data_IF_743970228265
#
_entry.id   IF_743970228265
#
_cell.length_a   1.000
_cell.length_b   1.000
_cell.length_c   1.000
_cell.angle_alpha   90.00
_cell.angle_beta   90.00
_cell.angle_gamma   90.00
#
_symmetry.space_group_name_H-M   'P 1'
#
loop_
_entity.id
_entity.type
_entity.pdbx_description
1 polymer ?
#
# COMPACT_ATOMS: atom_id res chain seq x y z
N UNK A 1 8.03 2.04 12.59
CA UNK A 1 7.73 1.66 14.49
C UNK A 1 6.82 0.35 14.54
N UNK A 2 5.91 -0.21 13.54
CA UNK A 2 5.33 -1.50 13.95
C UNK A 2 5.92 -2.61 13.58
N UNK A 3 7.51 -2.63 12.96
CA UNK A 3 7.44 -4.23 12.45
C UNK A 3 7.00 -5.03 11.50
N UNK A 4 7.26 -6.32 12.16
CA UNK A 4 6.46 -7.16 11.45
C UNK A 4 5.32 -7.74 12.10
N UNK A 5 5.09 -7.72 13.40
CA UNK A 5 3.28 -7.28 13.46
C UNK A 5 3.02 -6.08 14.44
N UNK A 6 1.95 -5.16 14.35
CA UNK A 6 1.75 -4.64 15.05
C UNK A 6 1.34 -4.69 16.42
N UNK A 7 1.93 -4.31 17.74
CA UNK A 7 1.21 -4.72 18.97
C UNK A 7 -0.09 -3.70 19.34
N UNK A 8 -1.27 -4.45 20.17
CA UNK A 8 -2.09 -3.67 20.43
C UNK A 8 -2.12 -2.34 21.19
N UNK A 9 -2.57 -1.28 21.09
CA UNK A 9 -3.02 0.18 21.84
C UNK A 9 -1.83 0.96 20.66
N UNK A 10 -0.66 0.42 20.18
CA UNK A 10 0.32 1.50 19.19
C UNK A 10 -0.61 1.95 18.15
N UNK A 11 -1.85 1.51 17.78
CA UNK A 11 -2.20 2.43 16.64
C UNK A 11 -2.55 3.54 16.63
N UNK A 12 -3.42 4.34 18.05
CA UNK A 12 -3.60 5.20 18.22
C UNK A 12 -2.61 6.31 18.78
N UNK A 13 -1.89 6.14 19.40
CA UNK A 13 -0.39 6.14 19.68
C UNK A 13 0.19 6.91 18.72
N UNK A 14 0.40 6.04 17.75
CA UNK A 14 0.84 6.06 16.72
C UNK A 14 0.49 6.80 14.92
N UNK A 15 -0.61 6.97 15.71
CA UNK A 15 -1.39 8.27 14.60
C UNK A 15 -1.44 9.84 15.27
N UNK A 16 -1.44 9.72 16.50
CA UNK A 16 -1.53 11.10 17.25
C UNK A 16 -0.25 11.72 17.32
N UNK A 17 1.06 10.59 17.58
CA UNK A 17 2.35 11.29 17.48
C UNK A 17 2.88 11.27 16.37
N UNK A 18 2.83 10.11 15.22
CA UNK A 18 2.95 10.62 13.82
C UNK A 18 2.07 11.44 12.93
N UNK A 19 1.28 12.05 13.39
CA UNK A 19 0.12 13.50 12.81
C UNK A 19 1.41 14.56 13.30
N UNK A 20 0.85 14.47 14.48
CA UNK A 20 2.13 15.56 15.22
C UNK A 20 3.42 16.17 15.02
N UNK A 21 4.57 14.67 14.06
CA UNK A 21 5.85 14.93 14.00
C UNK A 21 5.65 15.70 12.77
N UNK A 22 4.63 14.44 12.30
CA UNK A 22 4.66 15.12 10.24
C UNK A 22 4.16 16.55 10.17
N UNK A 23 3.12 17.36 11.32
CA UNK A 23 2.72 18.75 10.96
C UNK A 23 4.16 19.53 11.04
N UNK A 24 4.74 18.79 12.35
CA UNK A 24 6.12 20.01 12.80
C UNK A 24 6.89 19.81 12.04
N UNK A 25 7.35 18.79 11.10
CA UNK A 25 8.43 18.79 9.80
C UNK A 25 7.79 19.58 9.13
N UNK A 26 6.44 19.36 8.49
CA UNK A 26 6.03 19.97 7.21
C UNK A 26 5.86 21.71 7.81
N UNK A 27 5.69 22.22 8.82
CA UNK A 27 5.95 23.68 9.44
C UNK A 27 7.41 23.89 8.57
N UNK A 28 8.58 23.30 9.36
CA UNK A 28 9.90 23.77 9.65
C UNK A 28 10.23 23.54 8.12
N UNK A 29 9.77 22.78 7.43
CA UNK A 29 10.57 22.31 5.74
C UNK A 29 10.02 22.92 5.00
N UNK A 30 8.66 23.34 5.48
CA UNK A 30 7.52 24.13 4.13
C UNK A 30 8.25 25.54 3.89
N UNK A 31 8.80 26.22 5.33
CA UNK A 31 9.21 27.30 4.74
C UNK A 31 10.27 27.70 4.03
N UNK A 32 10.83 26.10 3.96
CA UNK A 32 12.31 26.45 2.51
C UNK A 32 11.81 25.38 1.65
N UNK A 33 10.53 25.31 1.33
CA UNK A 33 10.06 24.17 0.34
C UNK A 33 9.47 25.37 -0.76
N UNK A 34 9.29 26.41 -0.40
CA UNK A 34 8.25 27.82 -2.04
C UNK A 34 8.88 27.23 -3.39
N UNK A 35 10.61 26.97 -3.61
CA UNK A 35 10.97 26.55 -4.96
C UNK A 35 10.29 25.70 -5.23
N UNK A 36 9.46 24.29 -4.59
CA UNK A 36 9.18 23.52 -5.14
C UNK A 36 7.43 24.09 -5.53
N UNK A 37 7.07 25.04 -5.18
CA UNK A 37 5.26 24.88 -5.22
C UNK A 37 5.37 24.84 -6.65
N UNK A 38 5.84 25.59 -7.70
CA UNK A 38 5.72 25.78 -9.12
C UNK A 38 5.47 24.30 -9.98
N UNK A 39 6.10 23.73 -9.37
CA UNK A 39 6.35 22.16 -9.89
C UNK A 39 5.32 21.38 -9.26
N UNK A 40 5.08 21.52 -7.79
CA UNK A 40 3.84 20.86 -7.61
C UNK A 40 2.38 20.46 -8.06
N UNK A 41 2.13 22.69 -8.44
CA UNK A 41 0.79 22.98 -8.79
C UNK A 41 0.86 22.43 -10.08
N UNK A 42 1.99 22.53 -10.97
CA UNK A 42 1.65 21.97 -12.38
C UNK A 42 1.69 20.31 -12.95
N UNK A 43 2.45 19.82 -11.40
CA UNK A 43 2.22 17.90 -11.36
C UNK A 43 0.15 18.02 -11.01
N UNK A 44 -0.08 18.95 -9.74
CA UNK A 44 -1.81 18.50 -9.88
C UNK A 44 -2.28 19.34 -10.87
N UNK A 45 -2.03 20.31 -11.18
CA UNK A 45 -3.04 20.82 -12.52
C UNK A 45 -2.75 19.56 -14.04
N UNK A 46 -1.41 18.93 -14.08
CA UNK A 46 -2.11 18.14 -14.35
C UNK A 46 -2.85 16.77 -14.39
N UNK A 47 -2.47 16.63 -13.41
CA UNK A 47 -3.45 14.63 -12.85
C UNK A 47 -4.76 15.58 -12.27
N UNK A 48 -5.25 17.21 -12.10
CA UNK A 48 -6.78 17.16 -12.11
C UNK A 48 -7.29 16.87 -13.01
N UNK A 49 -7.03 16.86 -14.68
CA UNK A 49 -7.73 16.23 -16.00
C UNK A 49 -8.39 15.36 -15.73
N UNK A 50 -7.00 14.27 -15.25
CA UNK A 50 -7.36 12.98 -14.99
C UNK A 50 -8.20 12.23 -13.48
N UNK A 51 -8.51 13.57 -12.63
CA UNK A 51 -9.23 13.28 -11.43
C UNK A 51 -10.42 13.85 -11.54
N UNK A 52 -10.58 15.03 -13.01
CA UNK A 52 -12.10 15.81 -13.05
C UNK A 52 -12.63 15.33 -14.22
N UNK A 53 -12.10 14.17 -15.21
CA UNK A 53 -13.11 13.99 -16.26
C UNK A 53 -14.05 13.36 -15.59
N UNK A 54 -15.41 13.99 -16.70
CA UNK A 54 -16.58 13.30 -16.30
C UNK A 54 -16.68 12.24 -17.27
N UNK A 55 -16.70 10.73 -16.67
CA UNK A 55 -16.99 9.77 -17.46
C UNK A 55 -18.70 10.01 -18.25
N UNK A 56 -18.50 10.21 -19.39
CA UNK A 56 -19.41 10.57 -20.59
C UNK A 56 -20.65 9.80 -20.70
N UNK A 57 -20.62 8.52 -19.72
CA UNK A 57 -21.80 7.47 -19.62
C UNK A 57 -23.20 7.40 -18.65
N UNK A 58 -22.97 8.31 -17.83
CA UNK A 58 -24.29 9.16 -16.81
C UNK A 58 -24.81 9.76 -17.55
N UNK A 59 -25.65 10.14 -18.58
CA UNK A 59 -26.27 10.81 -19.17
C UNK A 59 -27.68 9.55 -19.79
N UNK A 60 -28.29 9.21 -18.30
CA UNK A 60 -29.83 8.96 -19.02
C UNK A 60 -30.20 9.12 -17.38
N UNK A 61 -31.96 9.51 -17.11
CA UNK A 61 -32.35 9.35 -15.74
C UNK A 61 -32.07 9.94 -14.85
N UNK A 62 -32.28 11.27 -14.47
CA UNK A 62 -33.29 11.98 -14.15
C UNK A 62 -33.60 11.16 -12.48
N UNK A 63 -33.60 11.71 -11.61
CA UNK A 63 -34.80 13.09 -11.04
C UNK A 63 -34.25 12.72 -9.12
N UNK A 64 -34.08 14.21 -8.68
CA UNK A 64 -34.03 14.67 -7.45
C UNK A 64 -33.57 14.59 -6.52
N UNK A 65 -32.23 14.43 -5.70
CA UNK A 65 -31.92 15.25 -4.40
C UNK A 65 -30.68 16.04 -4.30
N UNK A 66 -30.61 17.05 -3.95
CA UNK A 66 -29.70 18.52 -3.98
C UNK A 66 -28.84 18.04 -2.52
N UNK A 67 -27.74 17.49 -2.43
CA UNK A 67 -26.36 17.78 -1.74
C UNK A 67 -25.30 18.33 -2.54
N UNK A 68 -24.92 19.16 -2.18
CA UNK A 68 -23.74 20.05 -2.52
C UNK A 68 -22.65 19.78 -1.68
N UNK A 69 -21.91 18.45 -1.08
CA UNK A 69 -20.80 18.71 -0.36
C UNK A 69 -20.98 17.26 -0.52
N UNK A 70 -20.81 16.33 -1.65
CA UNK A 70 -20.33 15.08 -1.68
C UNK A 70 -19.54 15.38 -2.34
N UNK A 71 -18.19 14.85 -2.09
CA UNK A 71 -16.82 14.26 -2.82
C UNK A 71 -17.99 12.81 -3.80
N UNK A 72 -18.06 12.76 -4.93
CA UNK A 72 -18.17 11.75 -5.87
C UNK A 72 -17.23 10.90 -5.62
N UNK A 73 -17.37 10.14 -4.89
CA UNK A 73 -16.62 8.71 -4.73
C UNK A 73 -17.05 7.96 -5.99
N UNK A 74 -16.17 8.08 -7.36
CA UNK A 74 -16.52 6.36 -8.06
C UNK A 74 -17.23 5.24 -7.82
N UNK A 75 -18.15 5.53 -8.03
CA UNK A 75 -19.49 4.44 -7.75
C UNK A 75 -18.42 2.81 -7.96
N UNK A 76 -17.65 2.50 -7.01
CA UNK A 76 -17.19 0.71 -7.14
C UNK A 76 -18.21 -0.17 -7.99
N UNK A 77 -17.11 -0.64 -8.91
CA UNK A 77 -18.06 -2.04 -9.26
C UNK A 77 -18.15 -3.02 -8.22
N UNK A 78 -19.36 -3.17 -7.92
CA UNK A 78 -19.52 -4.79 -6.54
C UNK A 78 -19.04 -5.86 -6.82
N UNK A 79 -18.96 -5.84 -8.40
CA UNK A 79 -18.62 -7.08 -8.96
C UNK A 79 -17.02 -7.33 -9.22
N UNK A 80 -16.37 -6.12 -9.45
CA UNK A 80 -14.45 -5.77 -9.51
C UNK A 80 -14.26 -6.12 -7.88
N UNK A 81 -14.79 -5.34 -6.62
CA UNK A 81 -14.15 -5.63 -5.57
C UNK A 81 -14.51 -7.25 -5.43
N UNK A 82 -15.81 -7.72 -5.33
CA UNK A 82 -16.08 -9.13 -4.75
C UNK A 82 -14.83 -9.79 -5.39
N UNK A 83 -14.53 -9.81 -6.79
CA UNK A 83 -13.08 -10.99 -7.36
C UNK A 83 -12.32 -10.43 -7.07
N UNK A 84 -11.63 -9.51 -6.81
CA UNK A 84 -10.42 -9.07 -5.97
C UNK A 84 -10.16 -9.44 -4.88
N UNK A 85 -11.44 -9.19 -3.62
CA UNK A 85 -11.41 -9.39 -2.70
C UNK A 85 -10.85 -11.39 -2.34
N UNK A 86 -11.98 -11.64 -3.12
CA UNK A 86 -11.59 -13.50 -3.35
C UNK A 86 -10.07 -13.64 -3.61
N UNK A 87 -9.90 -12.99 -4.75
CA UNK A 87 -8.32 -13.31 -4.65
C UNK A 87 -7.36 -13.04 -4.23
N UNK A 88 -7.56 -12.18 -3.29
CA UNK A 88 -6.20 -12.10 -2.41
C UNK A 88 -6.87 -12.66 -0.92
N UNK A 89 -8.20 -12.57 -0.46
CA UNK A 89 -8.39 -13.42 0.39
C UNK A 89 -7.83 -15.16 0.61
N UNK A 90 -8.09 -15.58 -0.61
CA UNK A 90 -7.41 -17.16 -0.81
C UNK A 90 -6.08 -16.91 -0.87
N UNK A 91 -4.89 -16.00 -1.20
CA UNK A 91 -3.57 -15.73 -1.62
C UNK A 91 -2.57 -15.48 -0.18
N UNK A 92 -3.30 -14.20 0.47
CA UNK A 92 -2.79 -13.67 1.37
C UNK A 92 -3.92 -13.57 2.86
N UNK A 93 -4.32 -14.55 2.94
CA UNK A 93 -4.63 -15.19 4.72
C UNK A 93 -3.42 -15.26 5.01
N UNK A 94 -4.19 -16.15 6.49
CA UNK A 94 -2.93 -16.84 7.75
C UNK A 94 -1.54 -17.38 6.99
N UNK A 95 -1.84 -18.09 6.15
CA UNK A 95 -1.34 -19.27 5.47
C UNK A 95 -1.22 -18.58 4.18
N UNK A 96 0.24 -18.55 3.98
CA UNK A 96 0.42 -18.24 2.50
C UNK A 96 1.47 -19.64 1.60
N UNK A 97 0.95 -19.58 0.48
CA UNK A 97 1.98 -20.60 -0.48
C UNK A 97 2.71 -19.98 -1.49
N UNK A 98 3.42 -20.29 -2.25
CA UNK A 98 3.67 -19.52 -3.60
C UNK A 98 2.79 -19.94 -4.76
N UNK A 99 2.45 -21.13 -4.36
CA UNK A 99 1.44 -21.69 -5.79
C UNK A 99 -0.02 -20.78 -5.59
N UNK A 100 -0.56 -20.05 -4.56
CA UNK A 100 -1.62 -19.20 -4.50
C UNK A 100 -1.72 -17.67 -4.51
N UNK A 101 -0.32 -17.57 -4.20
CA UNK A 101 -0.15 -16.01 -4.71
C UNK A 101 0.37 -15.65 -5.63
N UNK A 102 1.05 -16.78 -6.83
CA UNK A 102 1.33 -16.78 -8.19
C UNK A 102 -0.34 -16.50 -9.15
N UNK A 103 -1.30 -17.52 -8.74
CA UNK A 103 -2.57 -17.51 -9.12
C UNK A 103 -3.48 -15.97 -8.93
N UNK A 104 -3.04 -15.47 -7.30
CA UNK A 104 -3.58 -14.36 -7.76
C UNK A 104 -3.51 -13.40 -8.12
N UNK A 105 -1.70 -13.51 -8.44
CA UNK A 105 -1.41 -12.33 -9.50
C UNK A 105 -1.86 -12.73 -11.01
N UNK A 106 -2.04 -13.55 -11.34
CA UNK A 106 -2.32 -13.97 -12.74
C UNK A 106 -3.97 -13.15 -13.05
N UNK A 107 -4.68 -13.55 -11.66
CA UNK A 107 -6.38 -13.23 -11.39
C UNK A 107 -6.05 -11.91 -11.76
N UNK A 108 -5.37 -11.25 -11.02
CA UNK A 108 -5.53 -9.38 -11.04
C UNK A 108 -4.89 -9.00 -12.40
N UNK A 109 -3.95 -9.75 -13.13
CA UNK A 109 -3.46 -8.98 -14.22
C UNK A 109 -5.22 -9.98 -15.52
N UNK A 110 -5.83 -10.31 -15.23
CA UNK A 110 -7.06 -10.66 -15.84
C UNK A 110 -7.63 -9.43 -15.57
N UNK A 111 -7.94 -9.39 -14.19
CA UNK A 111 -9.02 -8.91 -13.82
C UNK A 111 -8.80 -6.84 -14.54
N UNK A 112 -7.38 -7.05 -14.79
CA UNK A 112 -6.94 -5.58 -14.94
C UNK A 112 -7.47 -5.46 -16.73
N UNK A 113 -7.74 -5.84 -16.95
CA UNK A 113 -8.30 -5.95 -18.47
C UNK A 113 -10.03 -6.03 -18.56
N UNK A 114 -10.67 -6.51 -17.89
CA UNK A 114 -12.56 -6.01 -17.44
C UNK A 114 -12.62 -4.56 -18.35
N UNK A 115 -13.75 -4.06 -19.43
CA UNK A 115 -13.74 -3.59 -19.28
C UNK A 115 -14.76 -2.72 -18.20
N UNK A 116 -14.93 -1.24 -17.80
CA UNK A 116 -15.47 -0.88 -17.10
C UNK A 116 -14.68 -0.70 -15.34
N UNK A 117 -13.85 -0.60 -15.33
CA UNK A 117 -13.16 -0.21 -14.46
C UNK A 117 -12.84 1.29 -14.30
N UNK A 118 -13.09 1.74 -12.84
CA UNK A 118 -12.47 2.70 -12.35
C UNK A 118 -11.81 3.26 -11.50
N UNK A 119 -10.83 4.29 -11.98
CA UNK A 119 -9.75 4.51 -11.51
C UNK A 119 -9.43 4.05 -10.00
N UNK A 120 -10.58 4.19 -8.59
CA UNK A 120 -10.39 3.69 -7.97
C UNK A 120 -10.28 1.59 -7.93
N UNK A 121 -10.74 1.34 -8.73
CA UNK A 121 -10.29 -0.26 -8.80
C UNK A 121 -8.85 -0.26 -9.44
N UNK A 122 -8.48 0.01 -10.38
CA UNK A 122 -7.39 0.16 -10.97
C UNK A 122 -6.11 0.41 -10.08
N UNK A 123 -5.98 1.33 -8.90
CA UNK A 123 -5.58 1.82 -8.12
C UNK A 123 -5.70 0.34 -6.85
N UNK A 124 -6.49 -0.08 -6.71
CA UNK A 124 -6.80 -1.40 -5.32
C UNK A 124 -6.47 -2.60 -6.07
N UNK A 125 -6.29 -2.54 -7.34
CA UNK A 125 -5.44 -4.02 -8.17
C UNK A 125 -4.51 -3.46 -8.33
N UNK A 126 -3.45 -2.63 -8.34
CA UNK A 126 -2.41 -2.24 -8.46
C UNK A 126 -2.10 -2.53 -6.66
N UNK A 127 -2.58 -2.25 -5.85
CA UNK A 127 -2.00 -2.43 -4.64
C UNK A 127 -1.98 -3.47 -3.80
N UNK A 128 -2.92 -4.57 -4.32
CA UNK A 128 -3.40 -6.07 -4.25
C UNK A 128 -1.70 -6.17 -4.96
N UNK A 129 -1.32 -6.19 -6.62
CA UNK A 129 -0.11 -6.52 -6.76
C UNK A 129 1.00 -6.69 -6.15
N UNK A 130 1.02 -5.14 -5.59
CA UNK A 130 2.20 -4.41 -4.86
C UNK A 130 2.37 -5.62 -3.94
N UNK A 131 1.15 -5.85 -3.17
CA UNK A 131 1.44 -6.54 -1.62
C UNK A 131 1.98 -7.99 -2.12
N UNK A 132 1.31 -9.09 -2.84
CA UNK A 132 1.49 -10.09 -3.69
C UNK A 132 2.84 -10.10 -3.98
N UNK A 133 3.62 -9.56 -4.71
CA UNK A 133 5.02 -9.41 -5.38
C UNK A 133 5.57 -9.27 -3.91
N UNK A 134 5.50 -8.43 -3.04
CA UNK A 134 6.50 -8.29 -1.59
C UNK A 134 6.05 -9.85 -0.77
N UNK A 135 4.55 -10.21 -0.71
CA UNK A 135 4.68 -11.72 -0.45
C UNK A 135 5.61 -12.53 -0.53
N UNK A 136 5.59 -12.26 -1.98
CA UNK A 136 6.37 -13.75 -3.20
C UNK A 136 7.70 -13.54 -2.58
N UNK A 137 8.30 -11.92 -2.63
CA UNK A 137 9.64 -11.60 -2.52
C UNK A 137 10.27 -12.07 -1.22
N UNK A 138 9.58 -12.07 -0.30
CA UNK A 138 9.66 -12.51 1.23
C UNK A 138 9.74 -14.17 1.28
N UNK A 139 11.29 -15.11 1.39
CA UNK A 139 10.85 -16.24 1.42
C UNK A 139 11.28 -16.83 2.96
N UNK A 140 10.43 -15.93 4.29
CA UNK A 140 10.66 -16.43 5.45
C UNK A 140 9.23 -16.68 6.17
N UNK A 141 8.92 -16.82 7.19
CA UNK A 141 7.59 -16.59 7.84
C UNK A 141 8.40 -15.84 9.40
N UNK A 142 7.71 -14.63 9.44
CA UNK A 142 8.14 -13.52 10.57
C UNK A 142 6.95 -12.57 11.02
N UNK A 143 6.34 -12.47 11.96
CA UNK A 143 5.29 -11.68 12.59
C UNK A 143 3.59 -12.11 11.54
N UNK A 144 2.80 -11.24 11.25
CA UNK A 144 2.03 -11.69 10.79
C UNK A 144 1.86 -12.37 9.14
N UNK A 145 3.35 -12.43 8.70
CA UNK A 145 3.59 -12.95 7.59
C UNK A 145 3.92 -14.15 7.66
N UNK A 146 3.15 -15.52 7.41
CA UNK A 146 3.52 -16.59 7.19
C UNK A 146 3.44 -17.75 6.19
N UNK A 147 4.50 -18.26 5.65
CA UNK A 147 4.63 -18.94 4.70
C UNK A 147 4.83 -20.57 4.64
N UNK A 148 3.54 -21.45 4.16
CA UNK A 148 3.86 -22.67 4.71
C UNK A 148 5.03 -23.50 4.02
N UNK A 149 5.52 -22.54 2.91
CA UNK A 149 6.39 -23.25 2.19
C UNK A 149 8.27 -22.73 2.53
N UNK A 150 8.25 -21.08 3.19
CA UNK A 150 9.18 -20.80 4.33
C UNK A 150 8.82 -21.01 5.46
N UNK A 151 8.60 -21.90 6.36
CA UNK A 151 7.44 -21.56 7.64
C UNK A 151 8.66 -21.33 8.60
N UNK A 152 9.83 -21.16 8.56
CA UNK A 152 10.79 -20.87 9.53
C UNK A 152 11.28 -19.20 9.46
N UNK A 153 11.96 -18.59 10.06
CA UNK A 153 12.28 -17.07 10.32
C UNK A 153 13.62 -17.28 9.34
N UNK A 154 14.00 -16.66 8.60
CA UNK A 154 15.62 -16.12 8.04
C UNK A 154 16.11 -14.82 8.98
N UNK A 155 17.42 -15.41 9.44
CA UNK A 155 17.89 -13.95 9.82
C UNK A 155 18.74 -13.57 8.86
N UNK A 156 19.23 -14.06 7.79
CA UNK A 156 19.82 -13.61 6.68
C UNK A 156 18.74 -11.96 6.22
N UNK A 157 17.63 -12.36 6.13
CA UNK A 157 16.58 -11.74 5.52
C UNK A 157 16.24 -9.92 6.57
N UNK A 158 17.05 -9.42 6.46
CA UNK A 158 17.21 -7.93 7.35
C UNK A 158 16.80 -6.54 6.26
N UNK A 159 15.79 -5.93 6.54
CA UNK A 159 15.23 -4.50 5.67
C UNK A 159 13.67 -4.24 5.63
N UNK A 160 13.25 -4.00 4.87
CA UNK A 160 11.95 -3.25 4.38
C UNK A 160 11.87 -3.59 2.89
N UNK A 161 10.92 -4.55 2.89
CA UNK A 161 10.50 -4.91 1.12
C UNK A 161 9.88 -3.75 0.85
N UNK A 162 10.26 -2.94 -0.20
CA UNK A 162 9.73 -1.83 -0.66
C UNK A 162 9.23 -2.36 -2.41
N UNK A 163 7.94 -1.72 -2.52
CA UNK A 163 7.52 -2.36 -4.05
C UNK A 163 7.09 -1.03 -4.39
N UNK A 164 7.96 -0.22 -5.63
CA UNK A 164 7.93 0.91 -6.51
C UNK A 164 7.46 0.71 -8.18
N UNK A 165 6.84 1.71 -8.07
CA UNK A 165 5.71 1.47 -10.00
C UNK A 165 6.69 2.60 -10.50
N UNK A 166 7.54 1.52 -11.61
CA UNK A 166 8.28 2.15 -12.36
C UNK A 166 8.15 1.66 -13.97
N UNK A 167 7.54 2.61 -15.23
CA UNK A 167 7.37 2.19 -16.03
C UNK A 167 6.26 0.80 -16.16
N UNK A 168 5.59 1.41 -15.40
CA UNK A 168 3.82 0.34 -15.45
C UNK A 168 4.05 -0.47 -14.87
N UNK A 169 5.21 -0.93 -14.22
CA UNK A 169 5.61 -2.46 -12.84
C UNK A 169 6.02 -2.50 -11.96
N UNK A 170 5.92 -2.77 -11.07
CA UNK A 170 6.21 -2.62 -9.54
C UNK A 170 7.39 -4.03 -9.55
N UNK A 171 8.37 -3.01 -9.27
CA UNK A 171 9.62 -3.90 -8.71
C UNK A 171 9.91 -3.71 -6.86
N UNK A 172 10.05 -5.03 -6.61
CA UNK A 172 10.34 -4.87 -5.49
C UNK A 172 12.15 -5.06 -4.92
N UNK A 173 12.13 -4.71 -4.32
CA UNK A 173 13.67 -4.05 -3.58
C UNK A 173 13.67 -4.22 -2.37
N UNK A 174 14.54 -4.41 -1.41
CA UNK A 174 15.01 -4.63 -0.02
C UNK A 174 15.84 -3.14 0.32
N UNK A 175 14.78 -2.33 1.48
CA UNK A 175 15.36 -1.35 1.86
C UNK A 175 15.76 -1.87 3.10
N UNK A 176 17.24 -1.99 3.49
CA UNK A 176 18.12 -2.24 4.57
C UNK A 176 18.39 -0.98 5.48
N UNK A 177 18.21 -1.42 6.74
CA UNK A 177 17.81 -0.76 7.74
C UNK A 177 19.19 0.40 7.86
N UNK A 178 18.70 1.63 7.30
CA UNK A 178 20.23 2.64 7.77
C UNK A 178 21.02 1.96 9.59
N UNK A 179 22.10 1.69 9.29
CA UNK A 179 23.26 1.60 10.29
C UNK A 179 23.37 2.78 10.92
N UNK A 180 22.44 2.93 11.82
CA UNK A 180 22.40 4.34 13.00
C UNK A 180 24.09 4.61 13.16
N UNK A 181 24.40 5.57 12.50
CA UNK A 181 25.94 5.87 13.19
C UNK A 181 26.37 5.90 14.82
N UNK A 182 25.89 5.10 15.09
CA UNK A 182 26.10 4.97 16.77
C UNK A 182 26.09 3.35 17.35
N UNK A 183 26.42 2.38 16.32
CA UNK A 183 27.01 0.86 16.21
C UNK A 183 26.58 0.16 17.49
N UNK A 184 24.86 0.49 17.92
CA UNK A 184 24.66 0.00 19.33
C UNK A 184 23.90 -1.52 18.70
N UNK A 185 24.06 -2.57 18.29
CA UNK A 185 23.77 -3.63 18.78
C UNK A 185 23.28 -3.96 19.79
N UNK A 186 21.93 -3.79 20.33
CA UNK A 186 21.27 -4.38 21.38
C UNK A 186 21.91 -5.73 21.76
N UNK A 187 22.84 -6.06 22.51
CA UNK A 187 23.05 -7.23 23.13
C UNK A 187 22.07 -7.37 24.29
N UNK A 188 21.09 -8.48 24.02
CA UNK A 188 20.65 -8.75 25.34
C UNK A 188 21.14 -9.88 25.89
N UNK A 189 22.07 -8.85 27.36
CA UNK A 189 22.66 -9.51 28.04
C UNK A 189 21.54 -10.82 29.17
N UNK A 190 20.96 -11.56 28.95
CA UNK A 190 20.50 -12.88 29.28
C UNK A 190 22.02 -12.68 31.24
N UNK A 191 21.00 -12.15 32.23
CA UNK A 191 21.57 -12.24 33.62
C UNK A 191 20.85 -13.44 34.22
N UNK A 192 21.63 -14.60 34.17
CA UNK A 192 21.20 -15.79 35.23
C UNK A 192 21.55 -14.98 36.44
N UNK A 193 20.92 -14.74 37.42
CA UNK A 193 21.33 -15.12 39.12
C UNK A 193 19.86 -14.98 39.62
#
# INVERSE_FOLDING_TARGET
>A
YHGANRLGGNSMLGALYGGQIAAETILKEGESSFQYVPEAVAFLRTHEESASRPTESAAKDDTSSTDPEGSRYEEETPQITAKMASLLYESLGIIREEKSMRRALEGLSLLLQEEGLTETDRNRIMLGEAILRSALFRKESRGAHFRSDFPERDESFCGLVTAIKKDGKIEIDIRKKREDSKGRTKETKRNET
#
